data_IF_407076557261
#
_entry.id   IF_407076557261
#
_cell.length_a   1.000
_cell.length_b   1.000
_cell.length_c   1.000
_cell.angle_alpha   90.00
_cell.angle_beta   90.00
_cell.angle_gamma   90.00
#
_symmetry.space_group_name_H-M   'P 1'
#
loop_
_entity.id
_entity.type
_entity.pdbx_description
1 polymer ?
#
# COMPACT_ATOMS: atom_id res chain seq x y z
N UNK A 1 71.38 23.37 40.63
CA UNK A 1 71.19 22.40 39.18
C UNK A 1 70.31 21.99 39.40
N UNK A 2 69.03 22.48 38.81
CA UNK A 2 67.68 21.79 38.32
C UNK A 2 67.38 21.46 37.30
N UNK A 3 67.32 20.30 36.90
CA UNK A 3 66.89 20.34 35.75
C UNK A 3 65.20 20.07 35.22
N UNK A 4 64.82 20.89 34.78
CA UNK A 4 63.49 20.99 34.20
C UNK A 4 63.42 19.60 32.92
N UNK A 5 62.48 18.95 33.12
CA UNK A 5 61.81 18.27 32.18
C UNK A 5 60.21 18.86 31.64
N UNK A 6 60.19 18.67 30.86
CA UNK A 6 59.14 19.10 29.22
C UNK A 6 58.63 17.87 29.24
N UNK A 7 57.41 18.05 29.96
CA UNK A 7 56.55 16.85 29.36
C UNK A 7 55.59 17.28 28.16
N UNK A 8 55.93 17.04 26.73
CA UNK A 8 55.36 17.10 25.69
C UNK A 8 54.10 16.61 25.52
N UNK A 9 52.74 16.94 25.62
CA UNK A 9 51.23 16.23 25.50
C UNK A 9 51.18 16.32 24.40
N UNK A 10 51.37 15.36 23.42
CA UNK A 10 50.73 14.84 22.22
C UNK A 10 48.99 14.68 21.87
N UNK A 11 48.09 15.58 21.46
CA UNK A 11 46.92 15.94 21.59
C UNK A 11 46.62 14.64 20.28
N UNK A 12 46.01 13.53 20.35
CA UNK A 12 45.49 13.19 19.02
C UNK A 12 43.85 13.09 18.93
N UNK A 13 44.06 14.56 17.84
CA UNK A 13 42.94 14.42 16.94
C UNK A 13 42.19 13.63 16.44
N UNK A 14 41.43 12.54 17.14
CA UNK A 14 40.25 11.46 16.34
C UNK A 14 39.31 12.40 15.06
N UNK A 15 39.83 12.61 14.23
CA UNK A 15 38.58 12.96 13.42
C UNK A 15 37.50 11.59 12.83
N UNK A 16 36.73 11.24 13.84
CA UNK A 16 35.50 10.56 13.62
C UNK A 16 34.76 10.94 12.45
N UNK A 17 34.72 10.10 11.70
CA UNK A 17 34.10 10.06 9.90
C UNK A 17 32.39 9.87 10.77
N UNK A 18 31.97 10.80 10.81
CA UNK A 18 30.41 10.64 11.53
C UNK A 18 29.91 9.96 9.74
N UNK A 19 29.43 9.47 9.46
CA UNK A 19 28.45 8.54 8.54
C UNK A 19 27.08 9.47 8.55
N UNK A 20 26.96 10.63 7.70
CA UNK A 20 25.89 11.20 7.58
C UNK A 20 24.67 10.27 7.43
N UNK A 21 23.25 10.63 7.79
CA UNK A 21 22.35 9.28 7.40
C UNK A 21 22.30 10.11 6.01
N UNK A 22 21.81 8.66 5.05
CA UNK A 22 21.66 9.13 3.79
C UNK A 22 20.10 9.72 3.55
N UNK A 23 20.65 10.96 2.64
CA UNK A 23 18.98 11.33 2.46
C UNK A 23 17.84 10.75 2.37
N UNK A 24 16.87 11.23 2.70
CA UNK A 24 15.47 10.39 2.22
C UNK A 24 15.46 9.94 0.80
N UNK A 25 14.81 9.09 0.88
CA UNK A 25 14.32 8.62 -1.05
C UNK A 25 13.85 9.15 -1.70
N UNK A 26 13.85 10.83 -1.58
CA UNK A 26 13.38 12.05 -2.54
C UNK A 26 14.59 12.40 -3.54
N UNK A 27 15.58 12.51 -2.94
CA UNK A 27 16.58 13.07 -3.46
C UNK A 27 17.09 11.98 -4.82
N UNK A 28 16.44 10.57 -5.01
CA UNK A 28 16.68 9.92 -6.42
C UNK A 28 15.97 9.95 -7.40
N UNK A 29 14.41 10.47 -6.89
CA UNK A 29 13.27 11.13 -8.23
C UNK A 29 14.28 12.35 -8.88
N UNK A 30 13.36 12.36 -10.17
CA UNK A 30 13.27 13.57 -11.12
C UNK A 30 13.06 14.68 -10.08
N UNK A 31 13.13 16.04 -9.97
CA UNK A 31 12.35 17.11 -9.54
C UNK A 31 11.07 17.49 -10.18
N UNK A 32 10.59 17.11 -11.53
CA UNK A 32 9.38 17.43 -12.31
C UNK A 32 8.30 16.42 -11.73
N UNK A 33 9.25 14.81 -11.60
CA UNK A 33 8.02 13.83 -11.16
C UNK A 33 7.45 13.67 -9.59
N UNK A 34 8.27 14.07 -8.28
CA UNK A 34 8.09 14.89 -7.33
C UNK A 34 6.52 16.14 -7.35
N UNK A 35 7.22 17.33 -7.90
CA UNK A 35 6.71 18.29 -7.81
C UNK A 35 5.17 18.21 -8.50
N UNK A 36 4.83 17.04 -9.51
CA UNK A 36 3.52 16.62 -10.31
C UNK A 36 3.08 15.93 -8.61
N UNK A 37 3.54 14.85 -8.23
CA UNK A 37 3.01 14.27 -7.01
C UNK A 37 2.29 15.12 -5.58
N UNK A 38 3.54 16.08 -5.26
CA UNK A 38 3.15 16.81 -4.37
C UNK A 38 1.80 17.79 -4.39
N UNK A 39 1.49 18.47 -5.95
CA UNK A 39 0.69 19.55 -6.44
C UNK A 39 -0.87 18.11 -6.55
N UNK A 40 -0.69 16.96 -6.81
CA UNK A 40 -1.66 16.05 -7.06
C UNK A 40 -2.17 15.79 -5.59
N UNK A 41 -1.32 15.33 -4.54
CA UNK A 41 -1.64 15.40 -3.15
C UNK A 41 -1.99 16.63 -2.63
N UNK A 42 -1.47 17.41 -3.20
CA UNK A 42 -2.31 18.92 -2.58
C UNK A 42 -3.70 19.02 -2.76
N UNK A 43 -4.35 19.03 -3.44
CA UNK A 43 -5.69 19.02 -3.81
C UNK A 43 -6.66 17.90 -3.15
N UNK A 44 -6.19 16.94 -2.89
CA UNK A 44 -6.46 15.67 -2.16
C UNK A 44 -7.07 16.05 -0.44
N UNK A 45 -6.21 17.00 -0.23
CA UNK A 45 -5.94 17.30 1.70
C UNK A 45 -6.93 18.34 1.86
N UNK A 46 -7.50 18.76 2.56
CA UNK A 46 -7.48 17.42 3.69
C UNK A 46 -8.55 16.25 3.94
N UNK A 47 -7.57 15.72 4.11
CA UNK A 47 -7.97 13.90 4.12
C UNK A 47 -7.74 13.39 5.18
N UNK A 48 -8.57 12.28 6.22
CA UNK A 48 -8.60 11.24 7.38
C UNK A 48 -7.59 10.35 7.02
N UNK A 49 -8.58 9.56 5.48
CA UNK A 49 -8.16 8.53 4.53
C UNK A 49 -7.83 9.14 3.35
N UNK A 50 -6.67 8.16 2.85
CA UNK A 50 -6.50 8.23 1.91
C UNK A 50 -6.24 6.80 0.79
N UNK A 51 -6.47 6.49 0.10
CA UNK A 51 -6.56 5.38 -0.56
C UNK A 51 -5.84 4.75 -1.94
N UNK A 52 -4.54 4.59 -2.01
CA UNK A 52 -3.84 4.96 -3.49
C UNK A 52 -4.18 3.06 -3.93
N UNK A 53 -5.39 3.17 -4.90
CA UNK A 53 -5.06 1.73 -5.72
C UNK A 53 -4.05 1.66 -7.00
N UNK A 54 -3.50 0.45 -6.74
CA UNK A 54 -2.67 0.45 -7.71
C UNK A 54 -2.96 -0.82 -8.81
N UNK A 55 -1.93 -0.65 -10.04
CA UNK A 55 -2.09 -2.17 -10.88
C UNK A 55 -0.50 -2.48 -9.92
N UNK A 56 -0.52 -3.84 -9.51
CA UNK A 56 0.64 -4.86 -8.56
C UNK A 56 1.66 -4.72 -9.84
N UNK A 57 2.05 -4.87 -10.61
CA UNK A 57 3.03 -4.95 -11.34
C UNK A 57 3.41 -3.83 -12.00
N UNK A 58 2.98 -2.69 -11.83
CA UNK A 58 3.10 -1.47 -12.42
C UNK A 58 3.90 -0.32 -11.42
N UNK A 59 5.50 -0.78 -11.68
CA UNK A 59 6.64 0.08 -11.14
C UNK A 59 6.48 1.74 -10.43
N UNK A 60 6.01 1.97 -11.47
CA UNK A 60 5.67 3.94 -11.53
C UNK A 60 4.67 4.15 -10.47
N UNK A 61 3.92 2.83 -10.05
CA UNK A 61 3.01 2.95 -8.83
C UNK A 61 3.46 2.91 -7.82
N UNK A 62 4.27 1.50 -7.85
CA UNK A 62 5.18 1.77 -5.86
C UNK A 62 6.29 2.73 -5.66
N UNK A 63 6.71 3.64 -6.84
CA UNK A 63 7.75 4.78 -6.81
C UNK A 63 6.66 6.07 -6.32
N UNK A 64 5.24 6.06 -6.53
CA UNK A 64 4.69 6.80 -6.58
C UNK A 64 3.97 6.60 -4.79
N UNK A 65 4.14 5.27 -4.47
CA UNK A 65 3.92 5.20 -2.65
C UNK A 65 4.65 5.67 -1.78
N UNK A 66 5.66 5.66 -2.08
CA UNK A 66 6.84 5.88 -1.22
C UNK A 66 6.87 7.82 -1.59
N UNK A 67 6.63 8.13 -2.87
CA UNK A 67 6.49 9.36 -2.78
C UNK A 67 5.63 10.04 -1.77
N UNK A 68 4.12 9.63 -1.75
CA UNK A 68 3.25 10.11 -1.52
C UNK A 68 3.59 9.41 0.52
N UNK A 69 4.01 8.65 0.47
CA UNK A 69 4.71 8.38 2.15
C UNK A 69 5.50 9.33 2.50
N UNK A 70 6.43 9.71 1.83
CA UNK A 70 7.43 11.04 2.48
C UNK A 70 6.75 11.89 2.26
N UNK A 71 5.93 12.62 1.63
CA UNK A 71 5.26 14.04 1.36
C UNK A 71 4.78 14.12 2.32
N UNK A 72 3.78 13.25 3.13
CA UNK A 72 2.58 12.99 4.18
C UNK A 72 3.67 13.32 5.40
N UNK A 73 4.76 12.26 5.59
CA UNK A 73 5.42 12.19 6.86
C UNK A 73 6.50 13.39 7.18
N UNK A 74 7.14 13.83 6.08
CA UNK A 74 7.68 15.29 6.08
C UNK A 74 7.19 16.27 6.81
N UNK A 75 5.60 16.54 6.15
CA UNK A 75 4.30 17.58 6.75
C UNK A 75 4.08 16.89 8.17
N UNK A 76 4.29 16.22 8.71
CA UNK A 76 4.17 15.58 10.19
C UNK A 76 2.14 14.92 9.83
N UNK A 77 2.09 14.78 8.65
CA UNK A 77 0.40 14.46 8.98
C UNK A 77 0.35 12.73 8.57
N UNK A 78 1.16 12.47 7.84
CA UNK A 78 0.64 10.21 8.24
C UNK A 78 0.96 9.66 9.10
N UNK A 79 -0.37 9.47 9.97
CA UNK A 79 -0.98 8.60 11.11
C UNK A 79 -0.06 7.09 11.08
N UNK A 80 -0.06 6.12 9.74
CA UNK A 80 -0.11 4.85 9.73
C UNK A 80 -0.18 4.89 8.24
N UNK A 81 0.96 3.80 7.43
CA UNK A 81 0.68 3.40 6.12
C UNK A 81 0.25 1.57 6.31
N UNK A 82 -1.29 1.28 5.84
CA UNK A 82 -1.33 0.35 5.55
C UNK A 82 -1.74 -0.80 4.76
N UNK A 83 -1.22 -1.70 4.53
CA UNK A 83 -1.44 -2.84 3.25
C UNK A 83 -2.14 -3.66 3.13
N UNK A 84 -2.41 -3.92 1.57
CA UNK A 84 -2.90 -5.76 1.45
C UNK A 84 -2.09 -6.64 1.03
N UNK A 85 -1.09 -5.80 1.29
CA UNK A 85 0.48 -6.71 0.76
C UNK A 85 0.56 -7.75 1.97
N UNK A 86 0.07 -7.19 3.49
CA UNK A 86 0.86 -8.07 4.63
C UNK A 86 -0.80 -8.11 5.85
N UNK A 87 -0.50 -9.56 6.04
CA UNK A 87 -2.10 -9.60 6.70
C UNK A 87 -2.30 -8.56 8.11
N UNK A 88 -3.38 -8.75 8.30
CA UNK A 88 -4.12 -8.23 9.75
C UNK A 88 -3.39 -8.72 10.95
N UNK A 89 -2.86 -7.75 11.77
CA UNK A 89 -1.95 -8.22 12.86
C UNK A 89 -0.68 -8.26 13.43
N UNK A 90 -0.27 -7.74 11.68
CA UNK A 90 1.18 -7.59 11.48
C UNK A 90 1.48 -6.08 11.64
N UNK A 91 2.51 -5.74 12.64
CA UNK A 91 3.02 -3.89 12.43
C UNK A 91 4.76 -4.09 12.53
N UNK A 92 4.85 -2.70 11.96
CA UNK A 92 6.47 -2.08 12.59
C UNK A 92 6.35 -1.21 13.46
N UNK A 93 5.73 -1.25 14.45
CA UNK A 93 5.19 -0.07 15.11
C UNK A 93 6.09 -0.12 16.46
N UNK A 94 6.62 -1.13 16.65
CA UNK A 94 7.90 -1.23 17.49
C UNK A 94 9.26 -0.93 16.96
N UNK A 95 9.01 -0.69 16.10
CA UNK A 95 10.72 -0.85 15.27
C UNK A 95 11.24 0.54 15.26
N UNK A 96 12.50 0.96 15.32
CA UNK A 96 13.18 1.89 15.47
C UNK A 96 13.64 2.65 14.07
N UNK A 97 13.62 3.56 13.70
CA UNK A 97 13.92 4.54 12.41
C UNK A 97 15.00 3.72 11.61
N UNK A 98 16.06 2.85 12.33
CA UNK A 98 17.27 2.72 11.86
C UNK A 98 16.91 0.96 11.87
N UNK A 99 15.95 0.86 12.09
CA UNK A 99 15.87 -0.60 11.49
C UNK A 99 16.58 -1.20 10.21
N UNK A 100 16.66 -2.36 10.28
CA UNK A 100 16.79 -3.38 8.93
C UNK A 100 15.65 -3.68 8.07
N UNK A 101 15.81 -3.17 6.78
CA UNK A 101 14.74 -4.28 5.81
C UNK A 101 14.65 -5.64 6.62
N UNK A 102 15.95 -6.68 6.92
CA UNK A 102 15.14 -7.81 7.56
C UNK A 102 14.50 -7.65 8.81
N UNK A 103 14.94 -6.85 9.40
CA UNK A 103 14.08 -6.28 11.12
C UNK A 103 12.06 -6.23 10.64
N UNK A 104 12.64 -5.33 9.38
CA UNK A 104 10.79 -5.26 8.67
C UNK A 104 10.44 -6.04 8.40
N UNK A 105 10.66 -6.91 7.36
CA UNK A 105 10.51 -8.30 6.85
C UNK A 105 9.74 -9.10 7.81
N UNK A 106 10.69 -9.44 8.96
CA UNK A 106 10.35 -10.01 9.93
C UNK A 106 9.38 -9.67 10.96
N UNK A 107 9.19 -8.46 11.40
CA UNK A 107 7.73 -7.79 11.83
C UNK A 107 6.76 -7.86 11.16
N UNK A 108 6.54 -7.88 9.65
CA UNK A 108 5.42 -7.94 8.50
C UNK A 108 5.40 -9.25 8.17
N UNK A 109 6.03 -10.31 8.49
CA UNK A 109 5.81 -11.21 8.44
C UNK A 109 5.85 -11.88 6.56
N UNK A 110 6.53 -10.72 5.92
CA UNK A 110 6.52 -10.51 4.81
C UNK A 110 6.46 -12.15 3.61
N UNK A 111 5.72 -11.94 2.90
CA UNK A 111 5.91 -13.52 2.18
C UNK A 111 5.73 -13.05 0.64
N UNK A 112 7.74 -12.85 0.68
CA UNK A 112 8.18 -12.75 -0.94
C UNK A 112 7.49 -13.74 -2.33
N UNK A 113 7.08 -14.52 -1.87
CA UNK A 113 5.87 -15.42 -3.05
C UNK A 113 4.98 -14.67 -3.82
N UNK A 114 4.12 -13.92 -2.50
CA UNK A 114 2.95 -13.55 -3.10
C UNK A 114 3.52 -11.79 -3.52
N UNK A 115 3.82 -11.15 -2.73
CA UNK A 115 4.27 -9.43 -2.67
C UNK A 115 6.10 -9.64 -3.05
N UNK A 116 6.63 -9.63 -4.47
CA UNK A 116 8.19 -9.13 -4.33
C UNK A 116 8.50 -8.09 -3.40
N UNK A 117 9.50 -8.11 -2.12
CA UNK A 117 9.70 -7.13 -2.07
C UNK A 117 10.45 -5.87 -2.09
N UNK A 118 11.32 -6.22 -3.19
CA UNK A 118 11.73 -5.07 -4.40
C UNK A 118 10.86 -4.11 -4.79
N UNK A 119 9.53 -4.92 -4.71
CA UNK A 119 8.02 -3.58 -5.18
C UNK A 119 8.29 -2.56 -3.91
N UNK A 120 7.40 -3.47 -3.07
CA UNK A 120 6.90 -2.27 -1.74
C UNK A 120 7.96 -2.24 -0.86
N UNK A 121 9.45 -3.03 -0.58
CA UNK A 121 10.39 -2.84 0.38
C UNK A 121 10.40 -0.97 -0.06
N UNK A 122 10.87 -0.06 -0.54
CA UNK A 122 10.93 1.08 -0.82
C UNK A 122 9.89 1.93 -0.13
N UNK A 123 8.79 1.99 -0.24
CA UNK A 123 7.70 2.33 0.12
C UNK A 123 7.17 1.92 1.68
N UNK A 124 7.77 0.76 2.02
CA UNK A 124 7.49 0.39 3.88
C UNK A 124 8.75 0.81 4.54
N UNK A 125 10.14 1.32 4.10
CA UNK A 125 11.31 1.48 4.64
C UNK A 125 11.05 3.11 4.43
N UNK A 126 10.28 3.81 3.61
CA UNK A 126 10.06 5.16 3.60
C UNK A 126 9.69 5.45 4.84
N UNK A 127 8.41 4.46 5.48
CA UNK A 127 7.68 5.05 6.57
C UNK A 127 8.26 4.33 7.81
N UNK A 128 8.97 3.05 8.07
CA UNK A 128 9.59 3.24 8.70
C UNK A 128 10.52 4.00 9.52
N UNK A 129 12.06 4.24 8.38
CA UNK A 129 12.67 5.38 8.85
C UNK A 129 12.14 6.54 9.00
N UNK A 130 10.87 7.28 8.44
CA UNK A 130 10.52 8.62 9.30
C UNK A 130 9.37 8.14 10.28
N UNK A 131 9.55 7.43 10.99
CA UNK A 131 8.91 6.73 12.16
C UNK A 131 7.48 6.45 12.45
N UNK A 132 7.24 6.09 11.14
CA UNK A 132 5.31 6.05 10.96
C UNK A 132 5.32 3.97 10.74
N UNK A 133 4.24 4.02 11.42
CA UNK A 133 4.05 2.63 11.81
C UNK A 133 3.39 2.39 10.41
N UNK A 134 3.61 0.89 9.77
CA UNK A 134 3.04 0.06 8.71
C UNK A 134 2.91 -0.74 9.55
N UNK A 135 1.02 -1.21 9.14
CA UNK A 135 0.39 -1.99 9.37
C UNK A 135 -0.31 -2.77 8.43
N UNK A 136 0.02 -4.25 8.79
CA UNK A 136 -1.11 -5.35 8.02
C UNK A 136 -2.41 -4.99 7.80
N UNK A 137 -3.36 -5.54 6.97
CA UNK A 137 -4.41 -4.56 6.61
C UNK A 137 -5.25 -6.04 5.86
N UNK A 138 -4.51 -7.23 5.07
CA UNK A 138 -4.96 -7.82 4.46
C UNK A 138 -6.06 -9.25 5.40
N UNK A 139 -6.96 -9.74 5.10
CA UNK A 139 -7.24 -10.84 5.49
C UNK A 139 -6.30 -12.01 5.02
N UNK A 140 -6.46 -12.46 6.61
CA UNK A 140 -5.33 -13.86 6.63
C UNK A 140 -5.54 -14.93 5.58
N UNK A 141 -4.57 -15.43 5.05
CA UNK A 141 -5.42 -16.85 4.16
C UNK A 141 -6.06 -17.67 5.01
N UNK A 142 -5.95 -18.27 6.51
CA UNK A 142 -6.24 -19.17 6.95
C UNK A 142 -8.31 -18.85 7.63
N UNK A 143 -8.12 -17.65 6.87
CA UNK A 143 -9.90 -16.85 7.31
C UNK A 143 -10.15 -17.10 5.92
N UNK A 144 -9.60 -17.32 5.02
CA UNK A 144 -10.16 -17.08 3.55
C UNK A 144 -11.36 -18.27 3.30
N UNK A 145 -11.05 -19.42 3.63
CA UNK A 145 -12.30 -20.50 3.60
C UNK A 145 -13.47 -20.35 4.33
N UNK A 146 -13.47 -19.50 5.67
CA UNK A 146 -14.78 -19.57 6.24
C UNK A 146 -15.31 -18.86 5.71
N UNK A 147 -14.55 -17.66 5.11
CA UNK A 147 -15.45 -16.67 4.52
C UNK A 147 -15.72 -16.62 3.25
N UNK A 148 -15.72 -17.69 2.17
CA UNK A 148 -16.16 -18.63 1.28
C UNK A 148 -17.44 -18.71 1.80
N UNK A 149 -17.60 -19.24 2.99
CA UNK A 149 -19.15 -20.04 3.35
C UNK A 149 -20.06 -18.37 4.47
N UNK A 150 -20.09 -17.81 4.76
CA UNK A 150 -20.35 -16.42 5.42
C UNK A 150 -21.11 -15.53 4.62
N UNK A 151 -22.45 -15.96 4.42
CA UNK A 151 -23.83 -15.11 3.62
C UNK A 151 -23.83 -14.11 4.31
N UNK A 152 -23.75 -13.58 5.24
CA UNK A 152 -23.77 -12.56 6.08
C UNK A 152 -22.95 -11.45 5.12
N UNK A 153 -21.76 -11.85 4.47
CA UNK A 153 -20.96 -11.00 3.55
C UNK A 153 -22.18 -10.59 2.10
N UNK A 154 -22.91 -11.28 2.02
CA UNK A 154 -23.73 -11.08 0.79
C UNK A 154 -24.75 -9.59 0.97
N UNK A 155 -24.92 -9.48 1.92
CA UNK A 155 -25.49 -7.60 2.51
C UNK A 155 -24.56 -6.62 2.86
N UNK A 156 -23.33 -6.72 2.34
CA UNK A 156 -22.01 -5.87 2.80
C UNK A 156 -22.45 -4.73 1.30
N UNK A 157 -22.50 -5.21 0.60
CA UNK A 157 -23.03 -4.31 -0.71
C UNK A 157 -24.28 -4.01 -1.59
N UNK A 158 -24.87 -2.85 -1.90
CA UNK A 158 -26.35 -3.00 -1.93
C UNK A 158 -25.98 -3.65 -4.04
N UNK A 159 -27.21 -4.29 -3.66
CA UNK A 159 -27.57 -5.52 -4.92
C UNK A 159 -26.96 -5.04 -6.30
N UNK A 160 -27.13 -3.94 -6.82
CA UNK A 160 -26.33 -3.16 -7.81
C UNK A 160 -24.58 -3.67 -7.61
N UNK A 161 -24.02 -3.49 -6.70
CA UNK A 161 -22.46 -2.81 -6.04
C UNK A 161 -22.25 -5.19 -6.69
N UNK A 162 -23.34 -5.32 -5.62
CA UNK A 162 -22.77 -6.68 -5.64
C UNK A 162 -22.83 -7.62 -6.77
N UNK A 163 -23.59 -7.05 -7.53
CA UNK A 163 -23.42 -7.80 -8.74
C UNK A 163 -22.29 -7.86 -9.73
N UNK A 164 -22.08 -5.93 -9.78
CA UNK A 164 -20.74 -5.41 -10.11
C UNK A 164 -19.32 -6.04 -9.66
N UNK A 165 -19.03 -6.02 -8.47
CA UNK A 165 -18.09 -6.90 -7.84
C UNK A 165 -18.17 -8.50 -8.08
N UNK A 166 -19.36 -9.01 -8.51
CA UNK A 166 -19.62 -10.56 -9.19
C UNK A 166 -18.76 -10.46 -10.17
N UNK A 167 -19.33 -9.58 -10.89
CA UNK A 167 -18.94 -9.25 -12.51
C UNK A 167 -17.38 -9.24 -12.44
N UNK A 168 -16.77 -8.03 -11.90
CA UNK A 168 -15.33 -8.17 -11.62
C UNK A 168 -14.36 -9.46 -11.32
N UNK A 169 -14.98 -10.07 -10.27
CA UNK A 169 -14.70 -11.43 -9.83
C UNK A 169 -14.59 -12.21 -11.41
N UNK A 170 -15.65 -11.75 -12.17
CA UNK A 170 -15.41 -13.11 -12.98
C UNK A 170 -14.04 -12.92 -14.42
N UNK A 171 -14.30 -11.02 -14.14
CA UNK A 171 -13.10 -10.79 -15.17
C UNK A 171 -11.60 -11.06 -14.92
N UNK A 172 -11.58 -10.81 -13.68
CA UNK A 172 -10.03 -11.21 -13.19
C UNK A 172 -9.43 -12.04 -13.01
N UNK A 173 -10.76 -13.19 -12.98
CA UNK A 173 -10.37 -14.81 -13.49
C UNK A 173 -10.29 -14.99 -14.81
N UNK A 174 -10.81 -13.97 -15.59
CA UNK A 174 -10.65 -14.33 -17.16
C UNK A 174 -11.79 -15.11 -17.68
N UNK A 175 -13.15 -15.40 -16.93
CA UNK A 175 -13.82 -16.13 -17.01
C UNK A 175 -13.77 -17.60 -16.77
N UNK A 176 -12.70 -17.88 -16.37
CA UNK A 176 -12.07 -19.36 -16.05
C UNK A 176 -12.99 -20.07 -14.61
N UNK A 177 -13.51 -19.29 -14.05
CA UNK A 177 -13.86 -19.88 -13.00
C UNK A 177 -15.55 -20.46 -12.69
N UNK A 178 -15.70 -21.62 -12.24
CA UNK A 178 -17.00 -22.26 -12.26
C UNK A 178 -18.24 -21.36 -11.64
N UNK A 179 -19.06 -21.01 -11.91
CA UNK A 179 -20.23 -20.17 -11.85
C UNK A 179 -20.44 -20.22 -10.18
N UNK A 180 -20.28 -21.33 -9.80
CA UNK A 180 -20.44 -22.08 -8.37
C UNK A 180 -19.42 -20.93 -6.96
N UNK A 181 -17.96 -20.46 -7.73
CA UNK A 181 -16.98 -20.28 -7.44
C UNK A 181 -17.35 -18.65 -7.22
N UNK A 182 -18.09 -17.72 -8.05
CA UNK A 182 -18.09 -16.72 -8.03
C UNK A 182 -18.93 -16.07 -6.64
N UNK A 183 -19.92 -16.28 -6.39
CA UNK A 183 -20.36 -16.18 -4.62
C UNK A 183 -19.36 -16.39 -3.83
N UNK A 184 -18.68 -17.46 -3.66
CA UNK A 184 -17.46 -17.17 -2.87
C UNK A 184 -16.17 -16.83 -2.51
N UNK A 185 -15.70 -16.26 -4.38
CA UNK A 185 -14.56 -15.57 -4.16
C UNK A 185 -15.27 -13.88 -3.90
N UNK A 186 -16.33 -13.18 -4.39
CA UNK A 186 -17.05 -12.58 -4.05
C UNK A 186 -16.86 -11.77 -2.55
N UNK A 187 -17.30 -13.02 -2.12
CA UNK A 187 -17.10 -13.18 -0.70
C UNK A 187 -16.00 -12.51 0.16
N UNK A 188 -15.06 -13.50 -0.23
CA UNK A 188 -13.07 -13.35 0.24
C UNK A 188 -13.11 -11.69 -0.05
N UNK A 189 -13.75 -11.13 -1.16
CA UNK A 189 -12.86 -9.38 -1.83
C UNK A 189 -13.51 -8.57 -0.78
N UNK A 190 -15.13 -9.34 -0.45
CA UNK A 190 -15.88 -8.00 0.79
C UNK A 190 -15.41 -8.50 2.15
N UNK A 191 -14.91 -9.59 2.08
CA UNK A 191 -14.01 -9.68 3.49
C UNK A 191 -12.70 -8.98 3.76
N UNK A 192 -12.02 -9.11 2.60
CA UNK A 192 -11.21 -8.09 2.58
C UNK A 192 -10.59 -6.62 2.87
N UNK A 193 -11.90 -6.29 1.70
CA UNK A 193 -12.23 -4.85 2.04
C UNK A 193 -12.62 -4.25 3.51
N UNK A 194 -13.39 -5.50 4.33
CA UNK A 194 -13.64 -5.12 5.41
C UNK A 194 -12.46 -5.10 6.57
N UNK A 195 -11.37 -5.73 6.19
CA UNK A 195 -10.25 -5.88 6.90
C UNK A 195 -9.68 -5.04 6.98
N UNK A 196 -9.16 -4.33 5.69
CA UNK A 196 -8.76 -2.86 5.44
C UNK A 196 -9.27 -1.73 5.93
N UNK A 197 -10.62 -1.90 5.75
CA UNK A 197 -11.41 -0.96 6.56
C UNK A 197 -11.40 -0.46 7.81
N UNK A 198 -11.48 -2.03 8.69
CA UNK A 198 -11.07 -1.67 10.25
C UNK A 198 -10.03 -1.33 10.50
N UNK A 199 -9.21 -1.94 9.76
CA UNK A 199 -7.29 -1.44 9.80
C UNK A 199 -7.03 0.33 9.62
N UNK A 200 -7.74 0.29 9.24
CA UNK A 200 -7.89 2.21 8.89
C UNK A 200 -8.35 3.10 9.69
N UNK A 201 -9.83 2.36 10.31
CA UNK A 201 -10.65 3.01 11.40
C UNK A 201 -9.69 2.58 12.46
N UNK A 202 -9.19 2.19 13.10
CA UNK A 202 -8.30 1.89 14.38
C UNK A 202 -7.24 2.48 14.18
N UNK A 203 -6.41 2.53 13.27
CA UNK A 203 -5.08 3.67 12.75
C UNK A 203 -5.73 4.75 12.85
N UNK A 204 -6.99 5.37 12.72
CA UNK A 204 -7.17 6.99 12.65
C UNK A 204 -6.66 7.91 13.83
N UNK A 205 -6.24 8.77 13.45
CA UNK A 205 -5.82 9.99 14.52
C UNK A 205 -6.58 11.29 14.31
N UNK A 206 -6.81 11.82 14.95
CA UNK A 206 -7.59 13.42 14.71
C UNK A 206 -6.41 14.08 13.71
N UNK A 207 -6.70 15.17 12.89
CA UNK A 207 -5.70 16.04 12.05
C UNK A 207 -4.44 15.26 11.39
N UNK A 208 -4.27 13.78 11.37
CA UNK A 208 -3.60 13.01 10.34
C UNK A 208 -4.56 11.84 9.51
N UNK A 209 -3.19 11.73 8.70
CA UNK A 209 -3.49 10.84 7.42
C UNK A 209 -3.45 8.91 7.93
N UNK A 210 -4.45 8.64 7.67
CA UNK A 210 -4.02 7.02 7.54
C UNK A 210 -3.97 6.60 6.24
N UNK A 211 -2.75 6.11 5.20
CA UNK A 211 -2.83 5.55 4.06
C UNK A 211 -2.59 4.49 3.96
N UNK A 212 -3.87 3.62 2.59
CA UNK A 212 -4.30 2.52 2.28
C UNK A 212 -3.01 2.33 1.02
N UNK A 213 -2.57 1.40 0.92
CA UNK A 213 -1.60 0.63 -0.20
C UNK A 213 -2.49 -0.97 -0.61
N UNK A 214 -3.11 -0.42 -2.01
CA UNK A 214 -3.58 -1.51 -2.24
C UNK A 214 -4.08 -1.96 -4.08
N UNK A 215 -4.58 -3.19 -4.39
CA UNK A 215 -4.85 -2.77 -5.93
C UNK A 215 -6.06 -1.90 -6.09
N UNK A 216 -6.15 -1.49 -7.17
CA UNK A 216 -7.14 -0.52 -7.82
C UNK A 216 -8.71 -1.00 -7.62
N UNK A 217 -9.18 -2.34 -7.19
CA UNK A 217 -10.40 -2.85 -7.18
C UNK A 217 -10.87 -2.89 -5.46
N UNK A 218 -9.87 -2.30 -4.51
CA UNK A 218 -10.05 -2.09 -3.04
C UNK A 218 -10.13 -0.78 -2.57
N UNK A 219 -10.39 0.14 -3.70
CA UNK A 219 -9.90 1.32 -3.63
C UNK A 219 -11.43 2.40 -4.24
N UNK A 220 -11.83 1.23 -5.00
CA UNK A 220 -13.62 1.48 -6.15
C UNK A 220 -14.19 2.41 -4.77
N UNK A 221 -14.98 3.26 -4.94
CA UNK A 221 -15.88 3.87 -4.31
C UNK A 221 -17.10 3.20 -4.17
N UNK A 222 -17.62 2.83 -4.99
CA UNK A 222 -18.85 1.83 -5.38
C UNK A 222 -18.53 0.54 -4.70
N UNK A 223 -17.68 -0.20 -4.36
CA UNK A 223 -17.43 -2.11 -4.20
C UNK A 223 -16.06 -1.88 -3.43
N UNK A 224 -15.44 -1.50 -2.77
CA UNK A 224 -14.23 -1.64 -2.12
C UNK A 224 -14.12 -0.85 -1.19
N UNK A 225 -13.61 -0.98 -0.16
CA UNK A 225 -13.14 -0.27 1.59
C UNK A 225 -13.84 0.49 1.58
N UNK A 226 -13.77 1.59 1.01
CA UNK A 226 -14.93 2.81 1.43
C UNK A 226 -15.95 2.48 1.31
N UNK A 227 -16.93 1.53 1.22
CA UNK A 227 -18.01 1.11 1.41
C UNK A 227 -18.05 0.61 2.85
N UNK A 228 -17.60 0.32 3.59
CA UNK A 228 -16.77 0.08 4.78
C UNK A 228 -16.57 0.81 6.08
N UNK A 229 -16.20 1.84 5.33
CA UNK A 229 -15.34 2.96 5.99
C UNK A 229 -16.91 3.82 6.56
N UNK A 230 -16.69 4.31 8.14
CA UNK A 230 -17.75 5.53 8.59
C UNK A 230 -17.36 6.94 7.86
N UNK A 231 -19.10 7.37 7.83
CA UNK A 231 -19.48 8.49 6.79
C UNK A 231 -18.39 9.70 7.42
N UNK A 232 -18.41 9.40 8.66
CA UNK A 232 -17.71 11.06 9.47
C UNK A 232 -16.29 10.91 9.39
N UNK A 233 -15.62 9.95 8.41
CA UNK A 233 -14.12 10.09 7.93
C UNK A 233 -13.99 10.74 6.29
N UNK A 234 -13.45 11.68 6.73
CA UNK A 234 -12.99 12.39 5.04
C UNK A 234 -12.09 11.55 4.13
N UNK A 235 -12.78 10.17 3.43
CA UNK A 235 -12.12 9.17 2.77
C UNK A 235 -11.64 9.87 0.74
N UNK A 236 -10.41 9.45 0.63
CA UNK A 236 -10.06 10.24 -0.81
C UNK A 236 -9.36 9.38 -1.36
N UNK A 237 -10.42 8.73 -2.55
CA UNK A 237 -9.96 7.61 -3.28
C UNK A 237 -8.66 7.77 -4.69
N UNK A 238 -7.87 7.46 -5.13
CA UNK A 238 -7.09 7.39 -5.82
C UNK A 238 -6.72 6.61 -6.37
N UNK A 239 -6.83 6.29 -8.03
CA UNK A 239 -6.62 5.35 -9.01
C UNK A 239 -5.29 5.65 -9.42
N UNK A 240 -4.41 4.85 -9.43
CA UNK A 240 -3.04 4.76 -10.38
C UNK A 240 -3.21 3.78 -11.45
N UNK A 241 -3.22 4.85 -12.47
CA UNK A 241 -3.49 3.96 -13.83
C UNK A 241 -2.47 3.91 -14.90
N UNK A 242 -1.76 2.47 -15.36
CA UNK A 242 -0.59 2.54 -16.35
C UNK A 242 -1.47 3.03 -17.53
N UNK A 243 -0.76 3.97 -18.93
CA UNK A 243 -0.90 4.25 -20.44
C UNK A 243 -2.46 4.74 -20.39
N UNK A 244 -2.69 5.39 -21.40
CA UNK A 244 -3.88 6.31 -22.02
C UNK A 244 -5.24 5.75 -22.26
N UNK A 245 -5.87 4.63 -21.85
CA UNK A 245 -7.10 3.82 -22.03
C UNK A 245 -8.38 5.10 -21.54
N UNK A 246 -8.88 5.36 -22.71
CA UNK A 246 -10.16 6.42 -23.04
C UNK A 246 -10.86 6.34 -21.36
N UNK A 247 -11.19 7.57 -20.93
CA UNK A 247 -11.85 8.19 -19.72
C UNK A 247 -13.24 7.69 -20.24
N UNK A 248 -13.51 6.26 -20.18
CA UNK A 248 -14.86 5.84 -20.06
C UNK A 248 -15.04 5.15 -18.59
N UNK A 249 -14.43 5.60 -17.58
CA UNK A 249 -14.20 5.35 -16.18
C UNK A 249 -15.55 6.25 -15.50
N UNK A 250 -16.31 5.76 -14.91
CA UNK A 250 -17.57 6.21 -13.90
C UNK A 250 -16.40 7.20 -13.03
N UNK A 251 -16.29 8.62 -13.35
CA UNK A 251 -15.71 9.37 -12.23
C UNK A 251 -16.34 9.63 -10.74
N UNK A 252 -17.35 8.52 -10.50
CA UNK A 252 -18.09 8.29 -9.07
C UNK A 252 -17.24 7.57 -8.03
N UNK A 253 -16.44 6.67 -9.28
CA UNK A 253 -15.91 5.50 -8.73
C UNK A 253 -14.23 5.93 -7.70
N UNK A 254 -13.98 7.14 -8.20
CA UNK A 254 -12.42 7.66 -7.48
C UNK A 254 -12.74 9.11 -7.45
N UNK A 255 -12.24 9.58 -6.27
CA UNK A 255 -11.39 11.47 -6.39
C UNK A 255 -10.56 11.63 -7.15
N UNK A 256 -9.67 10.72 -7.59
CA UNK A 256 -8.93 10.90 -8.55
C UNK A 256 -8.11 9.96 -9.48
N UNK A 257 -7.89 9.70 -10.37
CA UNK A 257 -7.11 9.03 -11.22
C UNK A 257 -5.36 9.74 -11.98
N UNK A 258 -4.64 9.63 -11.45
CA UNK A 258 -2.98 9.58 -11.58
C UNK A 258 -2.62 8.42 -12.65
N UNK A 259 -2.39 9.38 -13.60
CA UNK A 259 -2.04 8.36 -15.36
C UNK A 259 -0.48 8.23 -14.97
N UNK A 260 0.30 6.94 -15.07
CA UNK A 260 1.43 6.67 -15.50
C UNK A 260 1.70 6.00 -16.56
N UNK A 261 3.39 5.83 -17.14
CA UNK A 261 3.41 5.50 -18.48
C UNK A 261 2.88 4.07 -18.83
N UNK A 262 2.33 3.67 -19.91
CA UNK A 262 1.39 2.62 -20.44
C UNK A 262 2.55 1.18 -19.81
N UNK A 263 2.48 0.29 -19.83
CA UNK A 263 3.28 -1.12 -19.25
C UNK A 263 3.45 -2.12 -20.57
N UNK A 264 4.24 -2.43 -20.52
CA UNK A 264 4.31 -3.58 -21.80
C UNK A 264 3.15 -4.41 -21.66
N UNK A 265 2.63 -4.57 -23.13
CA UNK A 265 1.71 -5.26 -23.77
C UNK A 265 1.78 -7.06 -22.83
N UNK A 266 0.97 -7.51 -22.44
CA UNK A 266 0.34 -8.51 -21.03
C UNK A 266 -0.53 -9.02 -21.36
N UNK A 267 -0.21 -10.72 -21.64
CA UNK A 267 -1.54 -11.33 -21.76
C UNK A 267 -1.85 -12.06 -20.37
N UNK A 268 -2.21 -10.92 -19.46
CA UNK A 268 -2.65 -11.98 -17.98
C UNK A 268 -3.40 -13.09 -18.35
N UNK A 269 -4.36 -14.09 -19.25
CA UNK A 269 -5.14 -14.69 -19.35
C UNK A 269 -4.34 -16.00 -19.41
N UNK A 270 -3.70 -15.60 -20.54
CA UNK A 270 -2.28 -16.69 -20.76
C UNK A 270 -1.56 -17.49 -19.60
N UNK A 271 -0.99 -16.36 -18.86
CA UNK A 271 -0.70 -16.79 -17.74
C UNK A 271 -1.62 -17.20 -16.29
N UNK A 272 -2.42 -16.97 -16.49
CA UNK A 272 -3.55 -17.46 -15.54
C UNK A 272 -4.15 -18.73 -15.55
N UNK A 273 -4.32 -19.10 -17.47
CA UNK A 273 -4.50 -20.17 -17.74
C UNK A 273 -3.05 -21.22 -17.06
N UNK A 274 -2.23 -20.76 -17.15
CA UNK A 274 -1.07 -21.83 -17.02
C UNK A 274 -0.99 -22.09 -15.88
N UNK A 275 -1.21 -21.28 -14.91
CA UNK A 275 -0.89 -21.16 -13.34
C UNK A 275 -1.87 -22.09 -13.33
N UNK A 276 -3.06 -21.99 -13.46
CA UNK A 276 -4.29 -22.99 -13.17
C UNK A 276 -3.97 -24.71 -13.51
N UNK A 277 -3.13 -24.57 -14.87
CA UNK A 277 -2.82 -26.21 -15.49
C UNK A 277 -2.12 -26.89 -14.48
N UNK A 278 -1.21 -26.22 -13.77
CA UNK A 278 0.04 -26.44 -12.87
C UNK A 278 -1.18 -26.67 -11.50
N UNK A 279 -1.83 -26.13 -10.92
CA UNK A 279 -2.78 -26.77 -9.38
C UNK A 279 -3.48 -28.28 -9.87
N UNK A 280 -3.62 -28.37 -11.17
CA UNK A 280 -4.45 -29.80 -11.53
C UNK A 280 -3.99 -30.78 -11.33
N UNK A 281 -2.57 -30.78 -12.03
CA UNK A 281 -1.45 -31.81 -12.06
C UNK A 281 -0.94 -32.50 -10.06
#
# INVERSE_FOLDING_TARGET
MFKLFSCLVISVLITGCASQPEAPVLNKLTGSALAITTSRLDALLPADVLLLGEQHDAKEHQQIHSQVIALLAERGLLAAVTLEMADVGVTTAGLHPSSTEQQTRSALKWNDKGWPWEAYGPAVMTAVRAGVPVLGANLPRDDMRPKMQDSALDGQLPGPALKAQQQLIRIGHCNMLPESQITPMTRIQIAKDISMANTLVKAALPGKVVLLLSGSGHTDRLLGVPQHLPASLKVKAIRLRAGDAALDEKTEAFDAVWQTPALPEKDYCAEFKAQMGQIRK
#
